data_IF_829667965339
#
_entry.id   IF_829667965339
#
_cell.length_a   1.000
_cell.length_b   1.000
_cell.length_c   1.000
_cell.angle_alpha   90.00
_cell.angle_beta   90.00
_cell.angle_gamma   90.00
#
_symmetry.space_group_name_H-M   'P 1'
#
loop_
_entity.id
_entity.type
_entity.pdbx_description
1 polymer ?
#
# COMPACT_ATOMS: atom_id res chain seq x y z
N UNK A 1 6.78 -8.06 2.19
CA UNK A 1 5.73 -8.85 1.84
C UNK A 1 5.08 -7.68 0.09
N UNK A 2 4.55 -8.01 -0.59
CA UNK A 2 3.77 -7.13 -2.01
C UNK A 2 2.29 -7.09 -1.31
N UNK A 3 1.61 -5.92 -1.39
CA UNK A 3 0.44 -5.61 -1.16
C UNK A 3 0.06 -5.29 -2.05
N UNK A 4 0.28 -5.41 -3.55
CA UNK A 4 -0.87 -5.27 -4.30
C UNK A 4 -1.66 -5.42 -4.69
N UNK A 5 -2.57 -6.43 -3.66
CA UNK A 5 -4.27 -6.90 -3.19
C UNK A 5 -4.77 -6.05 -2.74
N UNK A 6 -3.75 -4.76 -2.31
CA UNK A 6 -4.52 -3.84 -1.51
C UNK A 6 -4.41 -2.85 -2.90
N UNK A 7 -3.83 -2.76 -3.87
CA UNK A 7 -4.27 -1.41 -4.55
C UNK A 7 -5.12 -0.99 -5.27
N UNK A 8 -5.95 -0.08 -5.98
CA UNK A 8 -6.91 -0.55 -6.29
C UNK A 8 -6.48 -0.76 -8.18
N UNK A 9 -7.31 -1.49 -8.90
CA UNK A 9 -7.44 -2.05 -10.30
C UNK A 9 -6.76 -1.28 -11.00
N UNK A 10 -6.79 -0.06 -11.34
CA UNK A 10 -6.38 1.17 -11.98
C UNK A 10 -4.74 1.60 -11.89
N UNK A 11 -4.42 1.26 -10.30
CA UNK A 11 -2.80 1.35 -10.31
C UNK A 11 -2.07 0.07 -10.44
N UNK A 12 -2.67 -0.87 -10.76
CA UNK A 12 -1.94 -2.53 -10.60
C UNK A 12 -1.58 -2.67 -12.72
N UNK A 13 -2.39 -1.53 -13.02
CA UNK A 13 -2.86 -1.37 -14.48
C UNK A 13 -1.29 -0.35 -14.82
N UNK A 14 -0.88 0.19 -14.02
CA UNK A 14 0.61 0.95 -14.21
C UNK A 14 1.56 0.57 -14.37
N UNK A 15 2.37 0.28 -15.21
CA UNK A 15 3.56 -0.14 -15.00
C UNK A 15 4.76 0.68 -14.56
N UNK A 16 5.51 -0.69 -13.80
CA UNK A 16 6.67 0.10 -13.04
C UNK A 16 7.73 1.16 -13.82
N UNK A 17 8.11 2.10 -13.57
CA UNK A 17 8.75 3.28 -14.30
C UNK A 17 10.26 2.65 -14.21
N UNK A 18 10.91 2.23 -13.35
CA UNK A 18 12.37 1.56 -12.64
C UNK A 18 12.40 0.02 -14.09
N UNK A 19 11.07 -0.69 -13.92
CA UNK A 19 11.04 -2.14 -14.16
C UNK A 19 10.20 -2.12 -15.69
N UNK A 20 11.00 -1.73 -16.95
CA UNK A 20 10.29 -1.94 -17.81
C UNK A 20 9.14 -3.03 -18.09
N UNK A 21 8.17 -3.26 -18.06
CA UNK A 21 6.77 -4.18 -18.28
C UNK A 21 6.49 -4.99 -16.57
N UNK A 22 7.37 -4.49 -15.66
CA UNK A 22 6.53 -5.64 -14.40
C UNK A 22 6.24 -4.46 -13.94
N UNK A 23 4.82 -5.33 -12.91
CA UNK A 23 3.92 -4.49 -12.08
C UNK A 23 5.07 -3.92 -11.16
N UNK A 24 4.62 -2.76 -10.14
CA UNK A 24 5.14 -2.30 -8.96
C UNK A 24 5.06 -3.45 -7.95
N UNK A 25 5.99 -3.16 -6.78
CA UNK A 25 6.31 -4.15 -5.82
C UNK A 25 5.67 -3.35 -4.58
N UNK A 26 4.11 -3.25 -4.25
CA UNK A 26 3.71 -2.11 -3.24
C UNK A 26 4.32 -2.33 -1.71
N UNK A 27 4.55 -1.61 -0.70
CA UNK A 27 5.16 -2.21 0.51
C UNK A 27 4.30 -0.69 1.25
N UNK A 28 3.18 -1.27 2.36
CA UNK A 28 3.08 -0.01 3.09
C UNK A 28 4.24 0.79 3.94
N UNK A 29 4.03 2.10 4.36
CA UNK A 29 5.12 2.92 5.22
C UNK A 29 4.31 3.85 6.17
N UNK A 30 4.72 4.14 7.13
CA UNK A 30 4.28 5.14 7.72
C UNK A 30 3.95 6.57 7.65
N UNK A 31 3.30 7.45 7.96
CA UNK A 31 2.55 7.51 8.97
C UNK A 31 1.16 6.62 8.75
N UNK A 32 0.61 5.53 9.23
CA UNK A 32 -1.03 5.42 9.16
C UNK A 32 -1.55 6.43 9.86
N UNK A 33 -2.59 6.48 8.88
CA UNK A 33 -3.57 7.74 9.52
C UNK A 33 -5.12 7.72 9.81
N UNK A 34 -6.11 7.67 10.53
CA UNK A 34 -7.16 7.50 10.84
C UNK A 34 -8.01 9.03 9.81
N UNK A 35 -9.13 8.66 9.10
CA UNK A 35 -9.67 9.62 8.24
C UNK A 35 -10.83 9.80 8.83
N UNK A 36 -11.99 10.70 8.27
CA UNK A 36 -13.19 10.98 8.60
C UNK A 36 -13.58 10.03 7.94
N UNK A 37 -14.85 8.87 8.81
CA UNK A 37 -16.27 8.70 8.62
C UNK A 37 -15.18 6.83 8.23
N UNK A 38 -14.75 6.35 9.10
CA UNK A 38 -14.11 5.26 9.54
C UNK A 38 -13.66 4.55 9.07
N UNK A 39 -12.41 5.01 8.16
CA UNK A 39 -11.36 5.03 7.29
C UNK A 39 -10.06 4.89 7.95
N UNK A 40 -9.05 4.12 7.02
CA UNK A 40 -8.12 4.35 7.04
C UNK A 40 -6.95 4.49 6.03
N UNK A 41 -5.87 5.45 6.11
CA UNK A 41 -5.06 5.97 5.11
C UNK A 41 -4.10 5.92 5.64
N UNK A 42 -3.51 4.51 4.02
CA UNK A 42 -2.02 4.20 4.22
C UNK A 42 -1.37 4.55 3.18
N UNK A 43 -0.30 5.23 3.66
CA UNK A 43 1.05 5.54 2.23
C UNK A 43 1.32 4.35 2.14
N UNK A 44 1.28 4.18 0.57
CA UNK A 44 2.30 2.66 0.09
C UNK A 44 3.37 3.47 -0.90
N UNK A 45 3.98 2.62 -0.92
CA UNK A 45 5.39 3.15 -1.86
C UNK A 45 5.76 2.07 -2.66
N UNK A 46 7.05 1.73 -3.90
CA UNK A 46 7.02 1.13 -4.68
C UNK A 46 8.43 0.77 -4.25
N UNK A 47 8.90 -0.39 -3.65
CA UNK A 47 10.17 -0.89 -3.79
C UNK A 47 11.61 -0.38 -4.82
N UNK A 48 10.40 -0.61 -6.03
CA UNK A 48 11.42 -0.24 -7.13
C UNK A 48 11.20 0.77 -8.16
N UNK A 49 10.59 1.72 -7.97
CA UNK A 49 10.45 2.93 -8.59
C UNK A 49 10.03 3.82 -7.31
N UNK A 50 10.16 3.62 -6.26
CA UNK A 50 10.11 5.13 -5.62
C UNK A 50 8.55 5.47 -5.22
N UNK A 51 8.06 5.57 -5.96
CA UNK A 51 6.66 6.22 -6.46
C UNK A 51 5.37 5.65 -4.75
N UNK A 52 5.10 6.73 -4.26
CA UNK A 52 3.84 6.61 -3.66
C UNK A 52 2.67 7.08 -3.98
N UNK A 53 1.61 5.83 -3.51
CA UNK A 53 0.16 5.97 -3.29
C UNK A 53 -0.29 6.03 -2.19
N UNK A 54 -1.54 6.85 -1.63
CA UNK A 54 -2.24 6.27 -0.55
C UNK A 54 -3.82 6.18 -1.22
N UNK A 55 -3.41 4.72 -0.08
CA UNK A 55 -4.78 3.86 -0.21
C UNK A 55 -5.71 4.28 0.87
N UNK A 56 -6.91 4.21 0.58
CA UNK A 56 -7.70 4.12 1.84
C UNK A 56 -8.82 3.06 1.87
N UNK A 57 -8.35 1.91 3.18
CA UNK A 57 -9.46 0.86 4.01
C UNK A 57 -9.71 1.36 4.48
N UNK A 58 -11.32 0.27 4.53
CA UNK A 58 -12.55 0.97 5.60
C UNK A 58 -11.40 0.56 6.90
N UNK A 59 -12.24 0.69 8.25
CA UNK A 59 -11.47 -0.08 9.38
C UNK A 59 -11.77 -1.60 9.48
N UNK A 60 -12.66 -1.84 8.99
CA UNK A 60 -12.63 -3.62 9.07
C UNK A 60 -11.90 -4.06 7.83
N UNK A 61 -11.80 -3.49 6.96
CA UNK A 61 -10.41 -3.85 6.06
C UNK A 61 -8.65 -3.97 6.71
N UNK A 62 -8.87 -2.61 7.48
CA UNK A 62 -7.44 -2.89 7.82
C UNK A 62 -7.13 -3.26 8.88
N UNK A 63 -8.32 -3.95 9.96
CA UNK A 63 -8.38 -4.62 10.83
C UNK A 63 -8.04 -6.26 10.54
N UNK A 64 -8.37 -6.79 9.30
CA UNK A 64 -8.12 -8.04 8.50
C UNK A 64 -7.03 -8.26 8.22
N UNK A 65 -6.00 -6.48 8.19
CA UNK A 65 -4.47 -7.00 7.34
C UNK A 65 -3.61 -6.36 8.38
N UNK A 66 -4.27 -5.62 9.91
CA UNK A 66 -3.63 -4.76 10.12
C UNK A 66 -2.06 -5.36 10.94
N UNK A 67 -1.93 -6.68 11.23
CA UNK A 67 -0.83 -7.07 12.06
C UNK A 67 0.43 -7.04 10.91
N UNK A 68 -0.20 -7.94 9.80
CA UNK A 68 0.88 -8.27 8.36
C UNK A 68 1.49 -6.61 7.80
N UNK A 69 0.47 -5.95 7.82
CA UNK A 69 1.00 -4.24 7.47
C UNK A 69 1.86 -3.46 8.79
N UNK A 70 1.77 -3.97 10.23
CA UNK A 70 2.31 -3.40 11.30
C UNK A 70 3.50 -4.09 11.36
N UNK A 71 3.81 -5.14 11.22
CA UNK A 71 5.17 -5.66 10.77
C UNK A 71 5.80 -5.46 9.82
N UNK A 72 5.20 -5.15 8.94
CA UNK A 72 5.68 -4.98 7.21
C UNK A 72 6.54 -3.43 7.02
N UNK A 73 5.57 -3.17 8.24
CA UNK A 73 6.49 -1.33 8.53
C UNK A 73 7.45 -1.28 9.47
N UNK A 74 7.57 -1.61 10.67
CA UNK A 74 8.34 -2.10 11.61
C UNK A 74 9.85 -2.69 11.28
N UNK A 75 9.63 -3.69 9.67
CA UNK A 75 10.38 -4.25 9.07
C UNK A 75 11.39 -3.38 7.88
N UNK A 76 10.95 -1.86 7.55
CA UNK A 76 11.64 -0.87 6.44
C UNK A 76 11.93 -0.34 7.82
#
# INVERSE_FOLDING_TARGET
MNFNHLMEKRTLLRRCAKKHHKECYWRPMNPIRATAGKHVCITMYCKYCDKREDIFLSEKQYKIQEKIILREIESV
#
